data_IF_336426055582
#
_entry.id   IF_336426055582
#
_cell.length_a   1.000
_cell.length_b   1.000
_cell.length_c   1.000
_cell.angle_alpha   90.00
_cell.angle_beta   90.00
_cell.angle_gamma   90.00
#
_symmetry.space_group_name_H-M   'P 1'
#
loop_
_entity.id
_entity.type
_entity.pdbx_description
1 polymer ?
#
# COMPACT_ATOMS: atom_id res chain seq x y z
N UNK A 1 -6.83 -34.44 -8.88
CA UNK A 1 -8.59 -34.13 -8.64
C UNK A 1 -8.80 -34.99 -9.53
N UNK A 2 -9.94 -35.78 -9.34
CA UNK A 2 -10.57 -37.21 -9.95
C UNK A 2 -11.56 -36.89 -11.29
N UNK A 3 -11.10 -36.90 -12.41
CA UNK A 3 -12.03 -36.87 -13.26
C UNK A 3 -13.56 -36.40 -12.74
N UNK A 4 -14.36 -35.41 -12.80
CA UNK A 4 -15.74 -35.51 -12.83
C UNK A 4 -16.64 -36.66 -13.23
N UNK A 5 -16.15 -37.35 -14.35
CA UNK A 5 -17.20 -38.30 -15.01
C UNK A 5 -16.61 -39.74 -14.35
N UNK A 6 -15.66 -39.76 -13.38
CA UNK A 6 -15.24 -41.19 -12.48
C UNK A 6 -16.33 -40.42 -11.33
N UNK A 7 -16.35 -39.80 -10.77
CA UNK A 7 -16.89 -39.37 -9.64
C UNK A 7 -18.55 -39.40 -10.20
N UNK A 8 -19.37 -39.51 -11.28
CA UNK A 8 -20.51 -39.50 -11.65
C UNK A 8 -20.53 -41.06 -11.82
N UNK A 9 -19.68 -42.12 -12.20
CA UNK A 9 -19.92 -43.04 -12.44
C UNK A 9 -19.37 -43.93 -11.32
N UNK A 10 -18.82 -43.71 -10.20
CA UNK A 10 -18.74 -44.02 -8.91
C UNK A 10 -19.73 -43.74 -8.20
N UNK A 11 -20.98 -42.64 -8.63
CA UNK A 11 -22.09 -42.49 -7.70
C UNK A 11 -22.61 -43.30 -8.08
N UNK A 12 -23.33 -43.09 -9.60
CA UNK A 12 -24.10 -44.42 -10.12
C UNK A 12 -23.93 -46.11 -9.65
N UNK A 13 -22.49 -46.50 -9.77
CA UNK A 13 -22.67 -47.72 -8.86
C UNK A 13 -22.72 -47.82 -7.05
N UNK A 14 -23.25 -46.65 -7.07
CA UNK A 14 -23.15 -46.69 -5.45
C UNK A 14 -25.09 -47.19 -5.22
N UNK A 15 -25.73 -46.09 -6.42
CA UNK A 15 -27.00 -46.60 -6.43
C UNK A 15 -26.93 -47.51 -6.53
N UNK A 16 -26.54 -48.28 -7.54
CA UNK A 16 -27.35 -50.09 -8.57
C UNK A 16 -27.02 -50.85 -7.07
N UNK A 17 -25.72 -50.73 -5.88
CA UNK A 17 -25.79 -51.40 -4.70
C UNK A 17 -26.85 -51.04 -3.75
N UNK A 18 -27.03 -49.78 -3.40
CA UNK A 18 -27.98 -49.50 -2.61
C UNK A 18 -29.16 -49.93 -2.72
N UNK A 19 -30.12 -49.92 -4.23
CA UNK A 19 -31.12 -50.08 -4.79
C UNK A 19 -31.21 -52.38 -4.48
N UNK A 20 -29.75 -52.72 -4.17
CA UNK A 20 -29.91 -54.34 -4.12
C UNK A 20 -30.27 -53.79 -2.74
N UNK A 21 -29.53 -53.58 -1.80
CA UNK A 21 -29.30 -53.74 -0.66
C UNK A 21 -30.75 -53.09 0.31
N UNK A 22 -31.65 -52.62 0.15
CA UNK A 22 -33.22 -51.68 0.48
C UNK A 22 -34.00 -52.66 0.03
N UNK A 23 -34.12 -53.54 -0.29
CA UNK A 23 -34.70 -54.42 -0.28
C UNK A 23 -36.47 -54.27 -0.26
N UNK A 24 -37.02 -53.35 -1.14
CA UNK A 24 -38.26 -53.75 -0.94
C UNK A 24 -39.25 -52.02 -0.54
N UNK A 25 -38.64 -51.16 0.29
CA UNK A 25 -39.27 -50.24 0.53
C UNK A 25 -39.13 -48.89 -1.03
N UNK A 26 -40.07 -49.08 -1.52
CA UNK A 26 -40.30 -48.26 -2.19
C UNK A 26 -40.56 -46.72 -1.90
N UNK A 27 -41.12 -46.38 -1.03
CA UNK A 27 -40.58 -44.78 -0.27
C UNK A 27 -39.45 -44.36 -0.31
N UNK A 28 -38.41 -45.43 0.52
CA UNK A 28 -37.04 -45.05 0.74
C UNK A 28 -36.23 -44.53 -0.44
N UNK A 29 -36.48 -45.88 -1.39
CA UNK A 29 -36.21 -45.62 -3.21
C UNK A 29 -36.43 -44.73 -3.95
N UNK A 30 -37.66 -44.11 -3.85
CA UNK A 30 -37.92 -42.82 -4.10
C UNK A 30 -37.59 -41.52 -4.00
N UNK A 31 -37.40 -41.66 -2.47
CA UNK A 31 -36.33 -40.31 -2.03
C UNK A 31 -35.56 -40.76 -2.62
N UNK A 32 -34.55 -41.90 -2.41
CA UNK A 32 -33.11 -42.07 -2.88
C UNK A 32 -32.64 -41.75 -4.36
N UNK A 33 -33.78 -41.68 -5.40
CA UNK A 33 -33.22 -41.42 -6.63
C UNK A 33 -33.68 -40.36 -6.80
N UNK A 34 -34.84 -39.52 -5.76
CA UNK A 34 -34.70 -38.02 -6.40
C UNK A 34 -34.08 -37.35 -5.85
N UNK A 35 -33.11 -37.30 -5.07
CA UNK A 35 -32.07 -37.20 -4.15
C UNK A 35 -30.60 -37.25 -5.47
N UNK A 36 -30.71 -38.33 -5.90
CA UNK A 36 -29.47 -39.13 -6.84
C UNK A 36 -29.67 -38.02 -7.93
N UNK A 37 -31.22 -37.85 -8.59
CA UNK A 37 -31.10 -37.26 -10.23
C UNK A 37 -30.68 -35.64 -9.78
N UNK A 38 -31.31 -35.22 -8.71
CA UNK A 38 -30.90 -34.13 -8.61
C UNK A 38 -29.48 -33.85 -8.12
N UNK A 39 -28.27 -34.65 -7.58
CA UNK A 39 -26.83 -34.88 -7.58
C UNK A 39 -26.15 -34.46 -8.72
N UNK A 40 -27.00 -35.96 -9.80
CA UNK A 40 -26.58 -35.55 -11.28
C UNK A 40 -26.89 -34.66 -11.88
N UNK A 41 -27.80 -33.78 -11.99
CA UNK A 41 -28.33 -32.77 -12.84
C UNK A 41 -27.28 -31.31 -12.00
N UNK A 42 -26.64 -31.55 -10.76
CA UNK A 42 -25.75 -30.26 -10.16
C UNK A 42 -24.56 -31.22 -10.91
N UNK A 43 -23.98 -32.30 -11.37
CA UNK A 43 -22.58 -32.39 -11.60
C UNK A 43 -22.62 -32.26 -13.16
N UNK A 44 -23.70 -32.60 -13.84
CA UNK A 44 -23.94 -32.11 -15.21
C UNK A 44 -23.58 -30.13 -15.36
N UNK A 45 -24.58 -29.69 -14.80
CA UNK A 45 -23.81 -28.37 -14.55
C UNK A 45 -23.09 -27.89 -14.27
N UNK A 46 -22.28 -29.05 -13.02
CA UNK A 46 -21.20 -28.07 -13.29
C UNK A 46 -19.70 -28.40 -14.41
N UNK A 47 -20.23 -29.94 -15.13
CA UNK A 47 -19.25 -30.12 -16.17
C UNK A 47 -19.62 -29.05 -17.28
N UNK A 48 -20.69 -28.88 -17.30
CA UNK A 48 -20.88 -27.83 -18.34
C UNK A 48 -20.63 -26.24 -18.26
N UNK A 49 -20.43 -25.63 -17.18
CA UNK A 49 -19.83 -24.78 -16.29
C UNK A 49 -18.48 -24.58 -16.56
N UNK A 50 -17.87 -26.26 -16.17
CA UNK A 50 -16.01 -25.88 -16.01
C UNK A 50 -15.66 -25.95 -17.67
N UNK A 51 -16.26 -26.49 -18.42
CA UNK A 51 -16.24 -26.92 -19.97
C UNK A 51 -16.22 -25.36 -21.15
N UNK A 52 -17.47 -24.83 -20.59
CA UNK A 52 -17.53 -23.47 -21.13
C UNK A 52 -16.21 -22.70 -20.22
N UNK A 53 -16.24 -22.41 -19.38
CA UNK A 53 -15.05 -22.07 -18.61
C UNK A 53 -13.51 -22.18 -19.50
N UNK A 54 -12.95 -23.43 -19.56
CA UNK A 54 -11.90 -24.27 -20.25
C UNK A 54 -11.49 -23.32 -21.49
N UNK A 55 -12.78 -23.46 -22.71
CA UNK A 55 -13.44 -22.85 -23.71
C UNK A 55 -12.94 -21.09 -24.16
N UNK A 56 -13.61 -19.90 -22.65
CA UNK A 56 -12.70 -19.19 -22.26
C UNK A 56 -11.94 -18.89 -22.50
N UNK A 57 -11.08 -19.83 -21.41
CA UNK A 57 -9.05 -19.47 -21.41
C UNK A 57 -8.69 -20.28 -22.43
N UNK A 58 -8.95 -20.81 -23.48
CA UNK A 58 -8.43 -21.11 -24.63
C UNK A 58 -8.96 -19.78 -25.15
N UNK A 59 -9.58 -19.07 -25.51
CA UNK A 59 -10.42 -18.05 -26.77
C UNK A 59 -8.87 -17.18 -26.18
N UNK A 60 -9.10 -17.03 -25.33
CA UNK A 60 -7.76 -15.80 -24.18
C UNK A 60 -6.68 -16.23 -24.29
N UNK A 61 -6.44 -17.50 -24.44
CA UNK A 61 -4.99 -18.06 -24.30
C UNK A 61 -4.57 -17.50 -26.64
N UNK A 62 -5.87 -18.04 -27.58
CA UNK A 62 -5.56 -17.55 -28.87
C UNK A 62 -5.13 -16.34 -29.10
N UNK A 63 -6.08 -15.21 -28.50
CA UNK A 63 -6.23 -13.67 -28.37
C UNK A 63 -4.68 -13.58 -27.66
N UNK A 64 -4.10 -14.11 -26.97
CA UNK A 64 -3.13 -13.78 -25.99
C UNK A 64 -2.33 -14.03 -27.36
N UNK A 65 -1.73 -14.91 -27.77
CA UNK A 65 -0.90 -15.13 -28.82
C UNK A 65 -1.30 -14.64 -30.21
N UNK A 66 -2.24 -14.13 -30.94
CA UNK A 66 -2.42 -13.42 -31.85
C UNK A 66 -1.78 -11.83 -31.37
N UNK A 67 -1.95 -11.43 -30.28
CA UNK A 67 -1.45 -10.29 -29.54
C UNK A 67 0.33 -10.11 -29.61
N UNK A 68 1.01 -11.69 -28.99
CA UNK A 68 2.32 -11.64 -29.11
C UNK A 68 2.99 -11.77 -30.06
N UNK A 69 2.40 -12.07 -31.72
CA UNK A 69 2.62 -12.08 -33.05
C UNK A 69 2.74 -10.18 -33.45
N UNK A 70 1.78 -10.20 -33.16
CA UNK A 70 1.36 -8.86 -33.72
C UNK A 70 2.76 -7.56 -33.23
N UNK A 71 2.89 -8.09 -31.74
CA UNK A 71 4.13 -7.11 -31.05
C UNK A 71 5.28 -8.13 -31.38
N UNK A 72 5.79 -9.15 -31.78
CA UNK A 72 6.83 -9.25 -32.35
C UNK A 72 7.17 -8.67 -33.56
N UNK A 73 5.75 -8.71 -34.79
CA UNK A 73 6.17 -7.96 -35.43
C UNK A 73 6.37 -6.63 -35.59
N UNK A 74 5.87 -5.19 -34.40
CA UNK A 74 6.07 -4.00 -34.52
C UNK A 74 7.38 -4.08 -33.89
N UNK A 75 8.07 -5.28 -32.93
CA UNK A 75 9.44 -5.30 -32.46
C UNK A 75 10.46 -5.56 -33.49
N UNK A 76 10.08 -6.10 -34.67
CA UNK A 76 10.96 -6.62 -35.41
C UNK A 76 11.05 -5.76 -36.69
N UNK A 77 9.84 -4.68 -36.39
CA UNK A 77 10.01 -3.47 -37.48
C UNK A 77 10.79 -2.13 -36.84
N UNK A 78 10.69 -2.24 -35.74
CA UNK A 78 11.43 -1.23 -34.33
C UNK A 78 13.32 -1.60 -34.92
N UNK A 79 13.27 -2.64 -34.68
CA UNK A 79 14.41 -3.09 -34.79
C UNK A 79 15.32 -2.37 -36.22
N UNK A 80 14.61 -3.02 -37.12
CA UNK A 80 14.61 -3.10 -38.34
C UNK A 80 15.02 -1.11 -38.40
N UNK A 81 14.03 -0.76 -38.20
CA UNK A 81 14.48 1.13 -38.06
C UNK A 81 15.79 1.61 -37.72
N UNK A 82 16.23 0.86 -36.03
CA UNK A 82 17.12 1.07 -35.30
C UNK A 82 18.45 0.75 -36.14
N UNK A 83 18.45 -0.25 -36.64
CA UNK A 83 19.92 -0.69 -37.28
C UNK A 83 19.86 0.48 -38.45
N UNK A 84 19.21 0.77 -39.21
CA UNK A 84 18.98 2.11 -39.95
C UNK A 84 19.21 2.82 -39.56
N UNK A 85 19.17 3.14 -38.22
CA UNK A 85 19.08 4.66 -37.02
C UNK A 85 20.48 4.23 -36.80
N UNK A 86 21.19 3.72 -36.88
CA UNK A 86 22.58 3.57 -35.80
C UNK A 86 24.02 4.31 -37.28
N UNK A 87 23.27 4.36 -38.34
CA UNK A 87 24.08 4.80 -38.88
C UNK A 87 24.67 6.74 -38.59
N UNK A 88 25.87 7.00 -38.56
CA UNK A 88 26.87 8.30 -38.03
C UNK A 88 25.56 10.05 -38.72
N UNK A 89 24.16 9.69 -39.03
CA UNK A 89 23.36 10.35 -39.63
C UNK A 89 22.58 11.39 -38.34
N UNK A 90 22.15 12.49 -38.80
CA UNK A 90 21.40 13.16 -37.70
C UNK A 90 20.37 12.28 -37.07
N UNK A 91 19.75 12.51 -36.31
CA UNK A 91 18.50 11.25 -35.14
C UNK A 91 17.62 11.32 -36.64
N UNK A 92 17.23 10.34 -36.62
CA UNK A 92 16.19 9.74 -37.30
C UNK A 92 14.57 10.12 -37.05
N UNK A 93 14.53 10.72 -35.65
CA UNK A 93 13.52 11.46 -35.35
C UNK A 93 13.49 13.24 -35.52
N UNK A 94 14.38 13.88 -35.68
CA UNK A 94 15.27 14.92 -35.74
C UNK A 94 14.27 14.75 -37.31
N UNK A 95 14.96 13.95 -38.03
CA UNK A 95 14.50 13.96 -39.76
C UNK A 95 13.28 13.84 -40.45
N UNK A 96 12.20 13.82 -39.25
CA UNK A 96 10.73 13.58 -39.46
C UNK A 96 10.41 15.13 -40.09
N UNK A 97 9.19 15.25 -40.74
CA UNK A 97 8.88 16.68 -41.12
C UNK A 97 8.29 17.27 -39.97
N UNK A 98 8.57 18.20 -39.36
CA UNK A 98 8.10 18.70 -38.26
C UNK A 98 6.70 18.85 -37.79
N UNK A 99 5.58 18.63 -39.16
CA UNK A 99 4.34 18.30 -38.43
C UNK A 99 4.51 16.75 -37.65
N UNK A 100 4.78 16.21 -38.11
CA UNK A 100 5.27 14.64 -37.82
C UNK A 100 5.25 14.96 -36.08
N UNK A 101 6.56 15.66 -36.19
CA UNK A 101 6.91 15.74 -34.64
C UNK A 101 6.11 16.55 -34.04
N UNK A 102 5.60 17.97 -34.44
CA UNK A 102 4.03 18.20 -34.05
C UNK A 102 3.32 17.34 -33.15
N UNK A 103 2.72 16.27 -33.63
CA UNK A 103 1.45 15.26 -33.91
C UNK A 103 2.77 14.42 -32.46
N UNK A 104 3.80 14.18 -32.85
CA UNK A 104 4.52 13.23 -31.58
C UNK A 104 4.34 13.68 -30.78
N UNK A 105 4.97 15.05 -30.26
CA UNK A 105 4.99 15.73 -28.97
C UNK A 105 3.80 16.16 -28.57
N UNK A 106 2.71 16.08 -29.28
CA UNK A 106 1.40 16.56 -28.59
C UNK A 106 0.58 15.21 -27.95
N UNK A 107 0.81 14.19 -28.58
CA UNK A 107 0.33 13.05 -27.89
C UNK A 107 1.22 12.51 -26.84
N UNK A 108 2.69 12.40 -26.56
CA UNK A 108 3.15 12.57 -25.29
C UNK A 108 2.49 12.61 -24.32
N UNK A 109 2.88 12.30 -23.14
CA UNK A 109 2.22 12.78 -21.81
C UNK A 109 3.12 13.85 -21.34
N UNK A 110 2.81 14.46 -20.44
CA UNK A 110 3.29 16.25 -20.10
C UNK A 110 4.25 15.94 -19.40
N UNK A 111 4.89 14.79 -18.57
CA UNK A 111 6.07 15.02 -18.50
C UNK A 111 7.20 14.47 -19.05
N UNK A 112 6.28 13.36 -20.11
CA UNK A 112 7.67 13.04 -21.07
C UNK A 112 8.07 14.15 -22.31
N UNK A 113 6.57 14.85 -22.33
CA UNK A 113 7.21 16.24 -23.14
C UNK A 113 8.28 17.55 -22.71
N UNK A 114 8.06 17.39 -21.10
CA UNK A 114 9.41 17.64 -20.05
C UNK A 114 11.04 16.94 -20.90
N UNK A 115 10.61 16.26 -20.76
CA UNK A 115 11.91 15.62 -21.03
C UNK A 115 12.41 15.60 -22.15
N UNK A 116 11.69 15.32 -23.05
CA UNK A 116 11.75 15.62 -24.65
C UNK A 116 12.14 17.12 -24.75
N UNK A 117 11.51 18.59 -24.04
CA UNK A 117 12.30 19.47 -24.46
C UNK A 117 13.87 19.70 -23.60
N UNK A 118 14.17 18.52 -23.20
CA UNK A 118 15.48 18.96 -22.37
C UNK A 118 16.80 18.50 -23.53
N UNK A 119 16.28 17.95 -24.44
CA UNK A 119 17.30 16.73 -25.18
C UNK A 119 17.70 17.57 -26.65
N UNK A 120 16.78 18.37 -26.57
CA UNK A 120 17.82 19.39 -28.33
C UNK A 120 16.97 20.54 -28.33
N UNK A 121 17.20 21.77 -29.23
CA UNK A 121 16.75 23.25 -29.32
C UNK A 121 15.12 22.60 -30.53
N UNK A 122 15.17 21.72 -31.27
CA UNK A 122 14.06 21.32 -31.81
C UNK A 122 13.06 20.89 -31.10
N UNK A 123 13.24 19.78 -30.43
CA UNK A 123 12.35 19.35 -29.29
C UNK A 123 11.69 20.53 -28.55
N UNK A 124 13.00 21.18 -27.82
CA UNK A 124 12.59 22.11 -26.88
C UNK A 124 11.56 23.15 -27.77
N UNK A 125 11.72 24.13 -29.05
CA UNK A 125 11.05 24.62 -29.50
C UNK A 125 9.26 24.47 -29.33
N UNK A 126 9.34 22.89 -30.13
CA UNK A 126 8.13 22.13 -29.87
C UNK A 126 7.28 21.78 -29.04
N UNK A 127 8.04 21.61 -28.21
CA UNK A 127 7.24 21.17 -26.46
C UNK A 127 7.06 22.83 -26.12
N UNK A 128 7.79 23.52 -25.93
CA UNK A 128 7.56 25.17 -25.59
C UNK A 128 6.18 25.89 -26.32
N UNK A 129 6.15 25.50 -27.41
CA UNK A 129 4.99 26.09 -28.42
C UNK A 129 3.62 25.37 -27.57
N UNK A 130 3.37 23.79 -27.15
CA UNK A 130 2.25 23.71 -26.48
C UNK A 130 2.29 24.46 -25.45
N UNK A 131 3.47 24.54 -24.26
CA UNK A 131 3.43 25.43 -23.31
C UNK A 131 2.93 26.47 -23.09
N UNK A 132 3.35 27.36 -24.47
CA UNK A 132 3.15 29.12 -24.78
C UNK A 132 1.45 29.45 -24.56
N UNK A 133 0.73 28.09 -25.16
CA UNK A 133 -0.38 28.49 -25.52
C UNK A 133 -2.01 28.37 -25.00
N UNK A 134 -1.77 27.46 -23.98
CA UNK A 134 -3.24 26.58 -23.31
C UNK A 134 -2.94 25.65 -22.30
N UNK A 135 -1.98 25.11 -21.96
CA UNK A 135 -1.41 24.46 -20.94
C UNK A 135 -1.69 25.34 -19.47
N UNK A 136 -3.09 25.71 -18.96
CA UNK A 136 -3.00 25.88 -17.52
C UNK A 136 -1.49 24.94 -16.93
N UNK A 137 -0.66 25.33 -16.08
CA UNK A 137 0.14 24.36 -15.07
C UNK A 137 -0.75 23.39 -15.03
N UNK A 138 -0.81 22.18 -14.93
CA UNK A 138 -1.95 21.24 -14.54
C UNK A 138 -1.76 21.65 -12.86
N UNK A 139 -3.19 22.23 -12.46
CA UNK A 139 -3.21 23.11 -10.89
C UNK A 139 -3.73 21.86 -10.02
N UNK A 140 -2.92 22.00 -8.77
CA UNK A 140 -3.59 21.16 -7.44
C UNK A 140 -3.25 19.92 -8.35
N UNK A 141 -4.19 18.88 -7.75
CA UNK A 141 -3.71 17.16 -8.23
C UNK A 141 -2.96 17.36 -9.35
N UNK A 142 -3.48 17.73 -10.14
CA UNK A 142 -2.48 17.35 -11.55
C UNK A 142 -1.00 17.87 -12.00
N UNK A 143 -0.90 18.88 -10.88
CA UNK A 143 0.80 19.43 -10.77
C UNK A 143 1.26 18.78 -10.12
N UNK A 144 0.54 17.88 -9.29
CA UNK A 144 1.73 16.67 -7.94
C UNK A 144 1.86 15.74 -9.14
N UNK A 145 1.24 15.52 -9.87
CA UNK A 145 1.35 14.04 -10.59
C UNK A 145 2.13 14.60 -11.69
N UNK A 146 2.19 15.15 -12.17
CA UNK A 146 3.52 15.42 -13.08
C UNK A 146 4.44 15.99 -12.33
N UNK A 147 4.34 16.32 -11.30
CA UNK A 147 5.84 16.75 -10.45
C UNK A 147 6.33 14.92 -9.96
N UNK A 148 5.86 14.20 -9.80
CA UNK A 148 5.97 12.95 -9.62
C UNK A 148 6.43 12.21 -10.88
N UNK A 149 5.53 12.38 -11.85
CA UNK A 149 6.17 11.49 -12.73
C UNK A 149 7.72 12.27 -13.62
N UNK A 150 8.08 13.44 -13.30
CA UNK A 150 9.61 13.95 -13.38
C UNK A 150 10.12 13.66 -12.36
N UNK A 151 9.82 13.59 -11.33
CA UNK A 151 10.58 12.92 -9.93
C UNK A 151 10.87 11.69 -9.76
N UNK A 152 10.33 10.78 -11.00
CA UNK A 152 10.65 9.00 -10.80
C UNK A 152 11.77 8.98 -12.23
N UNK A 153 12.12 9.87 -12.49
CA UNK A 153 13.05 9.71 -13.91
C UNK A 153 14.21 10.90 -12.90
N UNK A 154 14.86 11.89 -12.30
CA UNK A 154 15.28 12.24 -11.70
C UNK A 154 16.24 11.26 -11.03
N UNK A 155 17.10 11.10 -10.73
CA UNK A 155 17.80 10.58 -9.52
C UNK A 155 18.01 11.03 -8.61
N UNK A 156 17.63 10.08 -6.86
CA UNK A 156 17.79 10.79 -5.78
C UNK A 156 16.56 12.12 -5.20
N UNK A 157 15.64 12.30 -6.56
CA UNK A 157 14.52 13.04 -6.81
C UNK A 157 13.44 13.31 -6.25
N UNK A 158 12.45 13.70 -5.45
CA UNK A 158 11.32 13.44 -4.89
C UNK A 158 10.60 14.67 -4.63
N UNK A 159 8.88 14.31 -5.17
CA UNK A 159 8.03 15.88 -5.45
C UNK A 159 7.02 16.02 -3.56
N UNK A 160 7.74 17.23 -3.01
CA UNK A 160 7.01 17.64 -2.06
C UNK A 160 5.78 18.08 -2.63
N UNK A 161 4.46 17.94 -1.75
CA UNK A 161 3.00 17.97 -2.32
C UNK A 161 2.99 19.49 -1.20
N UNK A 162 3.36 19.71 -0.40
CA UNK A 162 3.21 21.28 0.55
C UNK A 162 3.96 22.24 -0.27
N UNK A 163 5.14 22.08 -1.16
CA UNK A 163 5.20 23.26 -1.90
C UNK A 163 5.26 23.32 -3.49
N UNK A 164 5.06 22.06 -3.52
CA UNK A 164 4.26 21.70 -5.31
C UNK A 164 5.82 21.66 -6.16
N UNK A 165 7.21 21.33 -5.62
CA UNK A 165 8.18 21.26 -6.43
C UNK A 165 9.01 20.00 -6.10
N UNK A 166 10.26 19.84 -6.94
CA UNK A 166 11.12 18.91 -7.04
C UNK A 166 12.12 18.85 -6.37
N UNK A 167 12.05 18.34 -5.22
CA UNK A 167 13.72 18.21 -4.38
C UNK A 167 14.57 17.12 -4.37
N UNK A 168 15.72 17.68 -4.49
CA UNK A 168 16.77 16.23 -4.39
C UNK A 168 16.99 15.80 -3.05
N UNK A 169 16.89 14.43 -2.54
CA UNK A 169 17.35 13.83 -1.83
C UNK A 169 18.84 14.12 -1.33
N UNK A 170 19.86 14.81 -0.65
CA UNK A 170 21.15 14.99 -0.49
C UNK A 170 21.61 13.49 0.38
N UNK A 171 22.49 12.59 -0.39
CA UNK A 171 22.77 11.19 -0.40
C UNK A 171 23.71 11.15 0.57
N UNK A 172 23.71 12.21 1.14
CA UNK A 172 24.27 12.86 2.74
C UNK A 172 23.68 12.01 3.95
N UNK A 173 22.51 12.38 3.62
CA UNK A 173 21.12 12.17 4.80
C UNK A 173 20.27 10.91 4.06
N UNK A 174 21.44 9.76 3.62
CA UNK A 174 20.37 8.44 3.34
C UNK A 174 19.99 7.86 5.55
N UNK A 175 19.12 7.16 4.99
CA UNK A 175 18.30 6.85 6.52
C UNK A 175 19.75 5.75 7.08
N UNK A 176 20.08 6.43 8.28
CA UNK A 176 21.35 6.00 8.80
C UNK A 176 22.15 7.17 9.68
N UNK A 177 22.03 8.33 8.78
CA UNK A 177 22.76 9.27 9.65
C UNK A 177 22.11 10.35 10.25
N UNK A 178 22.25 10.13 11.69
CA UNK A 178 21.43 10.96 12.86
C UNK A 178 21.56 12.52 12.73
N UNK A 179 22.40 12.99 11.40
CA UNK A 179 22.86 14.24 11.44
C UNK A 179 22.21 15.21 10.66
N UNK A 180 21.30 16.00 11.77
CA UNK A 180 20.24 16.98 11.01
C UNK A 180 19.73 17.50 9.94
N UNK A 181 18.57 16.64 9.73
CA UNK A 181 18.06 17.33 8.20
C UNK A 181 17.77 18.40 8.13
N UNK A 182 18.40 18.82 7.29
CA UNK A 182 18.69 20.45 6.40
C UNK A 182 17.69 20.41 6.38
N UNK A 183 16.84 21.43 6.25
CA UNK A 183 15.21 21.96 6.46
C UNK A 183 15.25 21.76 4.03
N UNK A 184 14.89 20.79 4.05
CA UNK A 184 15.12 20.62 2.24
C UNK A 184 13.65 21.43 1.96
N UNK A 185 12.56 21.62 2.49
CA UNK A 185 11.53 23.00 1.72
C UNK A 185 11.00 23.42 3.36
N UNK A 186 11.43 24.84 3.02
CA UNK A 186 10.80 25.59 4.31
C UNK A 186 9.70 25.97 4.65
N UNK A 187 8.60 25.48 3.20
CA UNK A 187 7.28 25.55 3.36
C UNK A 187 6.56 23.99 3.95
N UNK A 188 6.99 23.11 3.69
CA UNK A 188 6.52 21.47 4.44
C UNK A 188 7.81 21.20 5.48
N UNK A 189 7.01 21.85 6.49
CA UNK A 189 7.30 20.67 7.62
C UNK A 189 7.23 19.62 7.13
N UNK A 190 8.36 18.58 7.41
CA UNK A 190 8.02 16.92 6.72
C UNK A 190 6.76 16.77 7.83
N UNK A 191 5.64 16.79 6.85
CA UNK A 191 4.73 15.47 7.44
C UNK A 191 5.21 14.26 8.71
N UNK A 192 5.23 15.05 9.63
CA UNK A 192 6.11 14.13 10.50
C UNK A 192 4.64 13.02 11.26
N UNK A 193 5.57 11.64 10.30
CA UNK A 193 4.51 10.58 10.58
C UNK A 193 5.31 10.17 11.98
N UNK A 194 4.53 10.21 13.04
CA UNK A 194 4.75 9.98 14.40
C UNK A 194 4.61 8.50 14.35
N UNK A 195 4.98 7.64 14.38
CA UNK A 195 5.00 6.20 14.08
C UNK A 195 4.55 5.65 15.25
N UNK A 196 5.00 6.69 16.23
CA UNK A 196 4.45 6.63 17.81
C UNK A 196 3.33 7.69 18.41
N UNK A 197 3.08 7.29 19.36
CA UNK A 197 2.53 8.74 20.42
C UNK A 197 0.91 9.01 20.24
N UNK A 198 0.54 9.12 21.66
CA UNK A 198 -1.06 9.75 21.74
C UNK A 198 -0.19 11.33 21.27
N UNK A 199 -1.50 11.63 20.22
CA UNK A 199 -1.42 13.32 19.82
C UNK A 199 -1.16 13.95 21.19
N UNK A 200 -0.22 14.73 20.86
CA UNK A 200 -0.08 15.90 22.11
C UNK A 200 -1.10 16.64 21.80
N UNK A 201 -2.12 16.77 22.18
CA UNK A 201 -2.84 18.16 22.20
C UNK A 201 -2.00 19.67 21.55
N UNK A 202 -1.35 19.72 20.66
CA UNK A 202 -0.81 21.17 20.41
C UNK A 202 -1.66 21.98 20.24
N UNK A 203 -3.12 22.25 21.08
CA UNK A 203 -3.63 23.18 21.48
C UNK A 203 -3.55 24.37 22.11
N UNK A 204 -2.08 24.30 23.20
CA UNK A 204 -2.36 25.39 23.93
C UNK A 204 -0.64 25.73 23.69
N UNK A 205 -1.07 26.94 23.73
CA UNK A 205 -0.39 28.76 23.23
C UNK A 205 0.62 28.59 22.17
N UNK A 206 0.93 29.54 21.62
CA UNK A 206 1.83 30.56 20.87
C UNK A 206 3.28 31.20 21.54
N UNK A 207 3.21 30.72 22.50
CA UNK A 207 3.94 31.08 23.64
C UNK A 207 5.23 30.41 23.03
N UNK A 208 6.19 31.42 22.47
CA UNK A 208 7.52 30.98 22.03
C UNK A 208 8.42 30.40 22.99
N UNK A 209 8.38 30.08 24.60
CA UNK A 209 9.25 29.57 25.26
C UNK A 209 8.69 28.05 25.12
N UNK A 210 9.81 27.89 24.33
CA UNK A 210 10.32 26.53 24.14
C UNK A 210 11.38 25.62 25.12
N UNK A 211 11.39 26.60 26.74
CA UNK A 211 12.30 26.09 26.84
C UNK A 211 12.28 25.20 28.27
N UNK A 212 11.01 24.67 28.72
CA UNK A 212 10.29 23.49 29.59
C UNK A 212 9.04 23.07 29.35
N UNK A 213 9.11 22.05 28.24
CA UNK A 213 8.42 20.91 27.96
C UNK A 213 8.58 19.71 28.52
N UNK A 214 7.70 19.64 29.48
CA UNK A 214 8.29 18.34 30.89
C UNK A 214 8.46 17.04 29.81
N UNK A 215 10.25 16.95 30.10
CA UNK A 215 10.56 15.77 29.62
C UNK A 215 9.31 14.51 29.96
N UNK A 216 9.29 13.96 29.15
CA UNK A 216 9.13 12.38 29.12
C UNK A 216 10.11 11.77 29.18
N UNK A 217 11.20 11.70 30.22
CA UNK A 217 12.54 11.46 30.76
C UNK A 217 11.94 9.84 30.68
N UNK A 218 11.60 9.12 29.78
CA UNK A 218 11.52 7.44 30.14
C UNK A 218 10.83 6.86 29.09
N UNK A 219 10.59 7.63 27.89
CA UNK A 219 9.83 6.86 26.60
C UNK A 219 11.17 6.89 26.13
N UNK A 220 10.97 5.21 25.33
CA UNK A 220 12.31 5.16 24.43
C UNK A 220 12.73 6.16 23.28
N UNK A 221 13.66 6.73 23.36
CA UNK A 221 14.38 7.97 22.17
C UNK A 221 13.92 7.26 20.66
N UNK A 222 13.57 6.03 21.13
CA UNK A 222 13.24 5.41 19.16
C UNK A 222 12.20 5.86 18.51
N UNK A 223 11.63 7.22 18.63
CA UNK A 223 11.45 7.46 17.69
C UNK A 223 11.80 7.98 16.13
N UNK A 224 12.10 6.63 15.99
CA UNK A 224 12.35 6.41 14.26
C UNK A 224 11.10 7.73 13.55
N UNK A 225 11.20 8.90 13.08
CA UNK A 225 10.43 9.24 11.88
C UNK A 225 10.21 8.59 10.64
N UNK A 226 9.22 8.06 10.31
CA UNK A 226 9.04 7.68 8.78
C UNK A 226 8.66 8.59 7.99
N UNK A 227 9.57 9.05 7.06
CA UNK A 227 9.18 10.61 6.37
C UNK A 227 8.62 10.06 5.28
N UNK A 228 7.69 11.24 4.51
CA UNK A 228 6.93 11.02 3.06
C UNK A 228 7.90 10.87 2.20
N UNK A 229 9.51 11.48 2.22
CA UNK A 229 10.14 11.17 1.02
C UNK A 229 10.86 9.77 1.25
N UNK A 230 10.82 9.35 1.97
CA UNK A 230 11.18 8.02 2.20
C UNK A 230 10.32 6.71 1.54
N UNK A 231 9.31 6.91 2.06
CA UNK A 231 8.32 6.21 1.30
C UNK A 231 8.14 6.64 -0.06
N UNK A 232 8.72 7.97 -0.57
CA UNK A 232 8.35 8.11 -1.85
C UNK A 232 9.37 7.20 -2.78
N UNK A 233 10.57 7.49 -2.42
CA UNK A 233 12.16 7.13 -2.91
C UNK A 233 12.39 5.81 -3.20
N UNK A 234 11.68 4.90 -2.00
CA UNK A 234 11.65 3.67 -1.76
C UNK A 234 11.12 3.24 -2.66
N UNK A 235 9.19 3.41 -3.07
CA UNK A 235 8.23 3.30 -3.92
C UNK A 235 8.93 3.85 -5.22
N UNK A 236 9.52 4.79 -5.76
CA UNK A 236 10.41 5.08 -6.50
C UNK A 236 11.36 4.36 -7.39
N UNK A 237 12.52 3.71 -6.82
CA UNK A 237 13.35 3.16 -6.46
C UNK A 237 12.52 1.17 -7.00
N UNK A 238 11.86 0.94 -6.52
CA UNK A 238 10.96 -0.49 -7.01
C UNK A 238 10.51 -0.33 -8.04
N UNK A 239 9.82 0.81 -8.33
CA UNK A 239 9.19 0.93 -10.16
C UNK A 239 10.03 1.02 -10.87
N UNK A 240 11.47 1.89 -10.62
CA UNK A 240 12.28 1.66 -11.52
C UNK A 240 13.28 0.44 -12.19
N UNK A 241 12.88 -0.70 -11.01
CA UNK A 241 13.53 -2.01 -11.19
C UNK A 241 14.91 -2.17 -9.53
N UNK A 242 15.37 -0.50 -9.50
CA UNK A 242 16.53 -0.47 -8.62
C UNK A 242 16.06 -0.75 -7.49
N UNK A 243 16.20 -2.15 -6.87
CA UNK A 243 15.72 -2.55 -5.97
C UNK A 243 16.92 -2.50 -4.60
N UNK A 244 17.86 -2.65 -5.27
CA UNK A 244 19.15 -2.15 -4.32
C UNK A 244 19.36 -1.07 -3.80
N UNK A 245 18.85 0.18 -4.61
CA UNK A 245 18.80 1.46 -4.05
C UNK A 245 17.55 1.85 -3.22
N UNK A 246 16.30 0.93 -3.27
CA UNK A 246 15.35 0.94 -2.37
C UNK A 246 15.30 0.62 -1.04
N UNK A 247 16.19 -0.68 -1.15
CA UNK A 247 16.72 -1.34 0.21
C UNK A 247 17.61 -0.33 1.55
N UNK A 248 18.42 0.27 1.43
CA UNK A 248 18.66 1.43 2.60
C UNK A 248 17.54 2.06 3.08
N UNK A 249 16.19 2.93 2.74
CA UNK A 249 15.03 2.90 2.98
C UNK A 249 14.23 2.42 3.70
N UNK A 250 14.40 0.81 3.42
CA UNK A 250 13.64 -0.34 3.96
C UNK A 250 13.73 -0.47 4.97
N UNK A 251 15.61 -0.75 4.98
CA UNK A 251 16.21 -1.35 6.14
C UNK A 251 16.14 -0.13 7.14
N UNK A 252 17.08 0.96 6.91
CA UNK A 252 16.63 1.80 8.24
C UNK A 252 16.04 1.89 8.95
N UNK A 253 14.27 1.92 8.19
CA UNK A 253 13.06 2.03 9.25
C UNK A 253 13.08 0.61 10.17
N UNK A 254 13.57 -0.82 9.28
CA UNK A 254 13.43 -1.81 9.70
C UNK A 254 14.44 -2.25 10.85
N UNK A 255 13.13 -2.13 12.21
CA UNK A 255 13.90 -1.82 13.20
C UNK A 255 13.14 -3.13 14.87
N UNK A 256 13.63 -3.53 15.46
CA UNK A 256 13.64 -4.08 16.76
C UNK A 256 13.81 -3.57 17.64
N UNK A 257 13.80 -2.97 19.11
CA UNK A 257 14.10 -2.43 20.10
C UNK A 257 13.07 -2.89 20.87
N UNK A 258 13.74 -3.26 21.73
CA UNK A 258 13.19 -3.71 23.38
C UNK A 258 13.79 -2.42 24.46
N UNK A 259 12.67 -1.63 24.97
CA UNK A 259 12.82 -0.60 25.80
C UNK A 259 12.02 -0.94 27.15
N UNK A 260 12.71 -1.59 28.05
CA UNK A 260 12.52 -0.88 29.62
C UNK A 260 12.37 0.00 29.74
N UNK A 261 10.82 0.45 29.43
CA UNK A 261 10.21 2.04 29.26
C UNK A 261 9.54 2.01 31.28
N UNK A 262 9.97 3.02 31.78
CA UNK A 262 10.23 3.48 33.37
C UNK A 262 8.91 4.14 33.00
N UNK A 263 7.57 3.98 32.97
CA UNK A 263 6.46 4.52 33.36
C UNK A 263 6.90 4.65 35.04
N UNK A 264 7.40 5.68 35.40
CA UNK A 264 7.35 6.17 36.77
C UNK A 264 7.11 5.18 37.68
N UNK A 265 6.11 4.87 37.79
CA UNK A 265 5.21 3.82 38.55
C UNK A 265 4.51 2.26 38.09
N UNK A 266 4.80 2.03 36.84
CA UNK A 266 4.45 0.55 36.23
C UNK A 266 5.94 0.01 35.36
N UNK A 267 6.49 -1.02 36.22
CA UNK A 267 7.38 -2.02 35.67
C UNK A 267 6.70 -2.68 34.86
N UNK A 268 7.45 -2.41 33.67
CA UNK A 268 6.88 -3.51 32.63
C UNK A 268 7.92 -3.18 31.02
N UNK A 269 7.70 -4.15 30.12
CA UNK A 269 8.90 -4.35 28.93
C UNK A 269 8.09 -4.30 27.87
N UNK A 270 8.51 -3.53 27.06
CA UNK A 270 7.87 -3.07 25.97
C UNK A 270 9.10 -3.39 24.59
N UNK A 271 8.52 -4.19 24.03
CA UNK A 271 9.35 -4.37 22.75
C UNK A 271 8.51 -4.03 21.58
N UNK A 272 8.91 -3.43 20.69
CA UNK A 272 8.65 -2.32 19.37
C UNK A 272 9.20 -3.66 18.26
N UNK A 273 8.40 -3.88 17.46
CA UNK A 273 8.83 -4.25 16.35
C UNK A 273 8.62 -3.42 14.67
N UNK A 274 8.89 -2.93 13.93
CA UNK A 274 8.75 -2.37 12.55
C UNK A 274 9.86 -2.74 11.78
N UNK A 275 8.71 -3.10 10.53
CA UNK A 275 9.12 -3.72 8.99
C UNK A 275 8.33 -3.54 7.57
N UNK A 276 8.95 -2.44 7.15
CA UNK A 276 8.29 -1.84 5.67
C UNK A 276 8.46 -2.90 4.77
N UNK A 277 7.33 -3.04 3.98
CA UNK A 277 7.56 -4.02 2.79
C UNK A 277 6.78 -3.02 1.53
N UNK A 278 7.25 -3.43 0.51
CA UNK A 278 6.58 -2.66 -0.94
C UNK A 278 6.15 -3.92 -1.62
N UNK A 279 4.74 -4.37 -1.69
CA UNK A 279 3.73 -5.37 -2.20
C UNK A 279 3.19 -4.98 -3.22
N UNK A 280 3.34 -5.41 -4.45
CA UNK A 280 2.41 -4.74 -5.26
C UNK A 280 2.87 -3.10 -6.04
N UNK A 281 3.74 -2.67 -5.31
CA UNK A 281 4.18 -1.10 -5.93
C UNK A 281 3.54 -0.34 -4.61
N UNK A 282 2.92 -1.42 -3.78
CA UNK A 282 2.05 -0.54 -2.43
C UNK A 282 3.13 -1.08 -1.14
N UNK A 283 3.47 0.75 -0.51
CA UNK A 283 3.95 0.72 1.01
C UNK A 283 3.10 0.43 1.71
N UNK A 284 3.44 -0.56 2.31
CA UNK A 284 3.00 -0.96 3.55
C UNK A 284 4.14 -1.38 5.11
N UNK A 285 3.86 -1.11 5.69
CA UNK A 285 4.58 -0.96 7.16
C UNK A 285 3.67 -1.86 7.73
N UNK A 286 4.46 -3.11 8.67
CA UNK A 286 3.97 -4.17 9.96
C UNK A 286 4.87 -2.74 11.00
N UNK A 287 4.04 -2.56 12.24
CA UNK A 287 4.45 -2.62 13.34
C UNK A 287 3.77 -3.60 14.06
N UNK A 288 4.31 -3.94 15.50
CA UNK A 288 4.05 -4.62 16.31
C UNK A 288 4.41 -4.51 17.98
N UNK A 289 3.62 -4.17 18.91
CA UNK A 289 4.41 -3.85 20.23
C UNK A 289 4.22 -5.22 20.77
N UNK A 290 4.91 -5.55 21.72
CA UNK A 290 4.73 -6.66 22.74
C UNK A 290 4.90 -5.64 24.23
N UNK A 291 3.98 -5.28 24.65
CA UNK A 291 4.13 -4.74 26.67
C UNK A 291 3.86 -6.34 27.57
N UNK A 292 4.71 -6.23 27.92
CA UNK A 292 4.51 -7.55 29.00
C UNK A 292 4.82 -6.72 30.87
N UNK A 293 3.35 -7.14 31.22
CA UNK A 293 3.51 -6.26 32.44
C UNK A 293 3.46 -6.82 33.81
N UNK A 294 4.86 -6.90 34.61
CA UNK A 294 5.08 -7.54 35.71
C UNK A 294 4.46 -7.76 36.87
N UNK A 295 3.42 -6.69 36.81
CA UNK A 295 2.55 -7.53 38.18
C UNK A 295 0.99 -7.71 37.62
N UNK A 296 0.21 -8.17 38.70
CA UNK A 296 -0.51 -8.68 38.63
C UNK A 296 -1.87 -7.94 38.82
N UNK A 297 -1.33 -6.85 38.99
CA UNK A 297 -2.77 -5.26 39.26
C UNK A 297 -3.24 -5.51 37.64
N UNK A 298 -4.36 -5.73 37.61
CA UNK A 298 -5.18 -5.48 36.74
C UNK A 298 -5.05 -3.61 36.44
N UNK A 299 -4.55 -3.25 35.00
CA UNK A 299 -4.62 -2.50 34.45
C UNK A 299 -5.26 -2.03 34.57
N UNK A 300 -6.58 -1.83 35.20
CA UNK A 300 -7.83 -1.00 34.99
C UNK A 300 -7.39 0.49 33.86
N UNK A 301 -7.33 0.20 32.85
CA UNK A 301 -7.18 1.35 31.92
C UNK A 301 -7.79 2.55 32.87
N UNK A 302 -8.91 2.80 33.41
CA UNK A 302 -9.54 4.00 34.40
C UNK A 302 -8.05 4.08 35.53
N UNK A 303 -7.70 3.69 36.32
CA UNK A 303 -6.29 3.85 36.91
C UNK A 303 -4.91 4.14 36.76
N UNK A 304 -5.00 4.67 34.48
CA UNK A 304 -4.21 4.93 34.85
C UNK A 304 -5.26 6.65 34.43
N UNK A 305 -4.39 7.40 34.91
CA UNK A 305 -4.89 8.73 35.05
C UNK A 305 -4.44 9.25 32.99
N UNK A 306 -3.52 8.77 32.74
CA UNK A 306 -3.36 8.50 30.91
C UNK A 306 -3.40 7.05 30.94
N UNK A 307 -4.61 6.61 29.85
CA UNK A 307 -4.64 5.64 29.17
C UNK A 307 -3.65 5.24 28.37
N UNK A 308 -2.54 4.34 28.16
CA UNK A 308 -1.90 4.12 27.35
C UNK A 308 -2.47 4.02 25.83
N UNK A 309 -2.81 5.14 25.11
CA UNK A 309 -3.01 5.21 23.47
C UNK A 309 -1.91 4.66 22.69
N UNK A 310 -2.22 3.28 23.03
CA UNK A 310 -1.38 2.68 21.66
C UNK A 310 -2.48 3.37 20.03
N UNK A 311 -2.58 4.09 19.48
CA UNK A 311 -3.26 4.83 18.39
C UNK A 311 -2.44 3.74 17.30
N UNK A 312 -3.65 3.00 17.34
CA UNK A 312 -3.56 1.87 15.70
C UNK A 312 -3.00 2.72 14.42
N UNK A 313 -4.13 3.91 14.10
CA UNK A 313 -4.23 5.17 13.12
C UNK A 313 -3.35 6.58 13.47
N UNK A 314 -3.68 7.44 12.86
CA UNK A 314 -2.61 8.55 12.85
C UNK A 314 -3.95 9.33 12.76
N UNK A 315 -5.18 8.87 12.83
CA UNK A 315 -6.52 9.72 12.89
C UNK A 315 -6.08 10.31 14.20
N UNK A 316 -6.25 11.55 14.54
CA UNK A 316 -6.64 12.43 16.02
C UNK A 316 -8.22 11.86 16.44
N UNK A 317 -8.39 11.54 17.66
CA UNK A 317 -9.16 11.65 18.34
C UNK A 317 -11.19 11.73 18.51
N UNK A 318 -11.09 11.89 16.99
CA UNK A 318 -12.22 12.80 16.82
C UNK A 318 -13.35 11.87 16.65
N UNK A 319 -13.74 10.82 16.17
CA UNK A 319 -14.49 10.22 15.65
C UNK A 319 -14.40 8.48 16.03
N UNK A 320 -13.78 8.38 16.97
CA UNK A 320 -14.56 6.85 17.68
C UNK A 320 -15.13 7.49 18.67
N UNK A 321 -15.62 8.31 18.80
CA UNK A 321 -16.85 8.34 20.15
C UNK A 321 -18.20 8.28 19.29
N UNK A 322 -17.91 7.68 18.23
CA UNK A 322 -19.23 6.89 17.84
C UNK A 322 -19.78 5.33 18.81
N UNK A 323 -20.01 5.71 19.77
CA UNK A 323 -20.86 4.71 20.89
C UNK A 323 -20.47 3.39 20.86
N UNK A 324 -19.61 2.67 20.45
CA UNK A 324 -19.31 0.89 20.49
C UNK A 324 -18.36 0.79 21.03
N UNK A 325 -17.17 1.01 20.68
CA UNK A 325 -15.87 0.27 20.42
C UNK A 325 -14.59 1.39 20.82
N UNK A 326 -14.91 2.23 20.67
CA UNK A 326 -13.72 3.44 20.08
C UNK A 326 -12.92 4.34 21.80
N UNK A 327 -13.11 4.14 22.66
CA UNK A 327 -12.66 4.57 24.16
C UNK A 327 -11.40 3.61 24.08
N UNK A 328 -10.25 3.95 24.15
CA UNK A 328 -8.94 3.04 24.31
C UNK A 328 -9.37 1.61 24.73
N UNK A 329 -9.09 0.98 23.24
CA UNK A 329 -9.01 -0.69 23.33
C UNK A 329 -8.73 -1.21 24.84
N UNK A 330 -10.07 -1.61 24.99
CA UNK A 330 -10.23 -1.76 26.92
C UNK A 330 -9.82 -3.27 26.37
N UNK A 331 -8.65 -3.86 26.92
CA UNK A 331 -7.81 -5.07 26.61
C UNK A 331 -8.32 -6.44 27.69
N UNK A 332 -9.40 -6.00 27.92
CA UNK A 332 -10.22 -6.65 28.85
C UNK A 332 -10.93 -7.95 28.65
N UNK A 333 -11.62 -7.84 27.38
CA UNK A 333 -12.24 -9.06 26.96
C UNK A 333 -11.05 -10.75 26.30
N UNK A 334 -11.21 -11.73 26.96
CA UNK A 334 -11.14 -12.83 26.39
C UNK A 334 -9.72 -12.99 25.88
N UNK A 335 -8.92 -13.93 27.01
CA UNK A 335 -7.75 -13.94 27.01
C UNK A 335 -7.46 -15.23 25.72
N UNK A 336 -5.78 -14.74 25.47
CA UNK A 336 -5.35 -15.92 23.98
C UNK A 336 -6.39 -15.84 22.80
N UNK A 337 -7.27 -15.07 22.51
CA UNK A 337 -8.21 -14.84 21.35
C UNK A 337 -7.78 -13.40 20.66
N UNK A 338 -6.93 -13.36 19.34
CA UNK A 338 -6.54 -12.57 18.64
C UNK A 338 -8.04 -11.61 18.04
N UNK A 339 -8.11 -10.70 18.21
CA UNK A 339 -8.91 -9.83 17.61
C UNK A 339 -8.87 -8.43 16.62
N UNK A 340 -9.79 -8.17 15.44
CA UNK A 340 -9.06 -7.88 13.97
C UNK A 340 -10.25 -6.76 14.04
N UNK A 341 -9.63 -5.46 13.83
CA UNK A 341 -10.33 -4.39 13.29
C UNK A 341 -9.44 -3.83 12.25
N UNK A 342 -10.38 -2.66 11.95
CA UNK A 342 -9.72 -2.10 10.50
C UNK A 342 -10.40 -0.44 10.93
N UNK A 343 -9.11 0.93 10.57
CA UNK A 343 -9.88 1.96 10.49
C UNK A 343 -10.55 2.44 9.12
N UNK A 344 -11.40 2.80 8.51
CA UNK A 344 -12.07 3.39 7.26
C UNK A 344 -11.62 4.59 7.16
N UNK A 345 -10.52 5.30 7.81
CA UNK A 345 -10.29 6.16 7.17
C UNK A 345 -8.58 6.46 6.51
N UNK A 346 -7.95 5.68 6.94
CA UNK A 346 -6.18 5.32 6.83
C UNK A 346 -5.61 4.35 6.16
N UNK A 347 -6.83 3.48 5.72
CA UNK A 347 -6.92 2.08 5.81
C UNK A 347 -5.91 1.53 6.03
N UNK A 348 -6.22 1.34 7.45
CA UNK A 348 -4.69 0.50 8.21
C UNK A 348 -5.84 -0.92 9.10
N UNK A 349 -5.11 -1.91 8.73
CA UNK A 349 -5.69 -3.07 9.48
C UNK A 349 -4.66 -3.34 11.04
N UNK A 350 -5.66 -3.82 12.12
CA UNK A 350 -4.84 -3.91 13.51
C UNK A 350 -5.44 -5.10 14.62
N UNK A 351 -4.32 -6.17 14.64
CA UNK A 351 -5.09 -6.81 15.45
C UNK A 351 -4.29 -6.98 16.87
N UNK A 352 -5.29 -7.63 17.65
CA UNK A 352 -4.72 -7.00 19.21
C UNK A 352 -4.84 -8.78 20.31
N UNK A 353 -4.11 -8.85 20.67
CA UNK A 353 -4.02 -10.42 21.54
C UNK A 353 -3.56 -9.65 23.21
N UNK A 354 -4.28 -10.11 24.20
CA UNK A 354 -3.81 -10.36 25.52
C UNK A 354 -4.23 -11.89 26.10
N UNK A 355 -2.72 -11.92 26.60
CA UNK A 355 -2.12 -13.14 26.30
C UNK A 355 -1.76 -12.98 28.31
N UNK A 356 -2.39 -13.41 29.48
CA UNK A 356 -2.07 -13.87 30.94
C UNK A 356 -1.32 -12.08 31.17
N UNK A 357 -0.30 -11.78 31.12
CA UNK A 357 0.64 -10.65 31.19
C UNK A 357 0.79 -9.77 30.28
N UNK A 358 0.83 -10.70 29.06
CA UNK A 358 1.58 -10.31 27.67
C UNK A 358 0.44 -9.10 27.10
N UNK A 359 0.54 -8.30 26.55
CA UNK A 359 0.19 -7.77 25.35
C UNK A 359 0.39 -7.26 24.33
N UNK A 360 -0.23 -7.70 23.02
CA UNK A 360 0.74 -7.36 21.79
C UNK A 360 -0.27 -6.70 21.03
N UNK A 361 0.24 -5.69 20.14
CA UNK A 361 -0.39 -5.02 18.98
C UNK A 361 -0.01 -4.72 17.70
N UNK A 362 -0.59 -5.29 16.70
CA UNK A 362 -0.25 -5.45 15.44
C UNK A 362 -0.85 -4.89 14.36
N UNK A 363 -0.02 -4.10 13.71
CA UNK A 363 -0.68 -3.04 12.69
C UNK A 363 -0.12 -2.91 11.49
N UNK A 364 -0.97 -3.09 10.44
CA UNK A 364 -0.95 -2.99 8.85
C UNK A 364 -1.35 -2.00 8.42
N UNK A 365 -0.36 -0.79 7.98
CA UNK A 365 -0.32 0.28 7.60
C UNK A 365 -0.34 0.61 6.17
N UNK A 366 -1.24 0.77 5.39
CA UNK A 366 -0.84 1.20 4.37
C UNK A 366 -0.26 2.86 3.43
N UNK A 367 0.39 3.39 2.77
CA UNK A 367 1.17 4.09 3.02
C UNK A 367 1.07 4.66 1.22
N UNK A 368 0.19 3.70 0.56
CA UNK A 368 0.25 4.14 -1.01
C UNK A 368 0.91 3.47 -1.85
N UNK A 369 0.46 4.00 -3.17
CA UNK A 369 1.35 4.05 -4.60
C UNK A 369 1.96 4.86 -4.76
N UNK A 370 3.09 4.54 -5.76
CA UNK A 370 3.68 6.27 -5.98
C UNK A 370 2.97 7.15 -7.15
N UNK A 371 2.44 6.41 -7.76
CA UNK A 371 1.15 7.79 -8.58
C UNK A 371 -0.28 8.01 -8.09
N UNK A 372 -0.68 7.37 -7.09
CA UNK A 372 -1.88 7.38 -7.15
C UNK A 372 -2.36 8.10 -5.42
N UNK A 373 -1.60 7.24 -4.60
CA UNK A 373 -1.76 7.03 -2.77
C UNK A 373 -1.31 8.40 -2.08
N UNK A 374 0.24 8.00 -2.90
CA UNK A 374 1.07 9.25 -2.06
C UNK A 374 0.95 10.64 -1.74
N UNK A 375 0.04 11.13 -2.64
CA UNK A 375 -0.23 12.72 -2.58
C UNK A 375 -1.20 12.50 -1.86
N UNK A 376 -2.35 11.71 -1.53
CA UNK A 376 -3.43 11.30 -0.81
C UNK A 376 -3.44 10.76 0.83
N UNK A 377 -2.15 9.95 1.06
CA UNK A 377 -1.93 10.02 1.87
C UNK A 377 -1.07 11.20 3.01
N UNK A 378 -0.22 12.42 2.27
CA UNK A 378 0.27 13.39 3.17
C UNK A 378 -0.65 14.67 3.44
N UNK A 379 -1.69 14.32 2.79
CA UNK A 379 -3.49 15.17 3.34
C UNK A 379 -4.29 14.39 4.40
N UNK A 380 -3.70 13.45 4.58
CA UNK A 380 -4.35 12.89 5.92
C UNK A 380 -3.59 13.17 7.15
N UNK A 381 -2.99 13.56 7.20
CA UNK A 381 -2.01 14.27 8.21
C UNK A 381 -2.39 15.43 8.54
N UNK A 382 -3.08 16.63 7.90
CA UNK A 382 -3.48 17.86 8.06
C UNK A 382 -4.88 17.33 8.20
N UNK A 383 -5.17 17.29 9.35
CA UNK A 383 -6.43 16.54 10.33
C UNK A 383 -7.63 17.72 9.97
N UNK A 384 -7.47 19.07 9.42
CA UNK A 384 -8.02 20.21 8.93
C UNK A 384 -8.94 19.67 7.79
N UNK A 385 -8.05 18.90 6.66
CA UNK A 385 -8.70 18.25 5.40
C UNK A 385 -9.82 17.25 5.39
N UNK A 386 -11.26 17.11 5.62
CA UNK A 386 -12.00 15.92 5.60
C UNK A 386 -11.92 15.38 4.14
N UNK A 387 -10.92 15.31 3.17
CA UNK A 387 -10.82 14.54 1.60
C UNK A 387 -10.11 13.20 1.67
N UNK A 388 -9.47 12.38 2.87
CA UNK A 388 -8.97 11.53 2.67
C UNK A 388 -9.16 10.38 2.25
N UNK A 389 -10.90 10.23 2.27
CA UNK A 389 -11.58 8.97 2.04
C UNK A 389 -11.93 8.99 0.36
N UNK A 390 -11.98 9.91 -0.37
CA UNK A 390 -11.52 10.39 -1.96
C UNK A 390 -10.88 9.30 -2.42
N UNK A 391 -9.83 9.35 -2.23
CA UNK A 391 -8.40 8.25 -2.81
C UNK A 391 -7.76 7.44 -2.19
N UNK A 392 -8.13 6.74 -1.36
CA UNK A 392 -7.82 5.50 -1.10
C UNK A 392 -8.87 4.28 -1.40
N UNK A 393 -9.79 4.68 -2.12
CA UNK A 393 -10.81 3.45 -2.13
C UNK A 393 -11.94 3.34 -1.15
N UNK A 394 -12.44 2.49 -1.21
CA UNK A 394 -13.15 1.83 0.25
C UNK A 394 -12.07 0.87 0.57
N UNK A 395 -11.72 1.38 1.82
CA UNK A 395 -10.49 0.07 2.40
C UNK A 395 -12.10 -0.89 3.05
N UNK A 396 -11.59 -2.16 2.59
CA UNK A 396 -12.20 -2.96 2.79
C UNK A 396 -11.23 -3.71 4.59
N UNK A 397 -11.81 -4.07 5.23
CA UNK A 397 -11.77 -4.59 6.59
C UNK A 397 -11.04 -5.64 6.05
N UNK A 398 -9.57 -5.60 7.09
CA UNK A 398 -8.19 -6.81 6.89
C UNK A 398 -7.91 -7.09 5.30
N UNK A 399 -8.05 -6.48 4.33
CA UNK A 399 -7.25 -6.47 3.04
C UNK A 399 -6.15 -5.87 3.36
N UNK A 400 -5.20 -5.10 4.26
CA UNK A 400 -4.09 -4.71 4.42
C UNK A 400 -2.99 -5.63 4.90
N UNK A 401 -3.73 -6.33 5.85
CA UNK A 401 -3.29 -7.83 6.66
C UNK A 401 -3.17 -8.54 5.51
N UNK A 402 -4.39 -9.34 5.24
CA UNK A 402 -4.19 -10.13 3.95
C UNK A 402 -2.62 -10.09 2.78
N UNK A 403 -2.80 -8.82 2.38
CA UNK A 403 -1.63 -8.23 1.45
C UNK A 403 -0.72 -8.71 1.71
N UNK A 404 -0.15 -8.30 2.87
CA UNK A 404 0.80 -8.44 3.84
C UNK A 404 1.86 -9.41 4.06
N UNK A 405 0.44 -10.61 4.40
CA UNK A 405 0.32 -11.80 4.74
C UNK A 405 0.59 -12.95 3.86
N UNK A 406 0.30 -12.77 2.61
CA UNK A 406 0.44 -13.23 1.36
C UNK A 406 1.44 -13.00 0.26
N UNK A 407 2.68 -12.22 1.07
CA UNK A 407 3.77 -11.60 0.60
C UNK A 407 4.74 -12.03 0.68
N UNK A 408 4.94 -13.02 1.74
CA UNK A 408 6.03 -14.22 1.92
C UNK A 408 5.92 -15.67 0.95
#
# INVERSE_FOLDING_TARGET
>A
MDDPREVIDHLKKKVERLEKELGGSEKMLDIARNAMQQALRLADGFIDHKVSQDLEIDRQNQQIVSQRKTIAHHLSTISSLQDKLVGRGPSPLLSLPPEILELVVANVPPADSFFLSQTCQTLRALAFQRWKGKVEFPNGEKKFTFLLAVALRLDDAWACLFCEKIHFADVRYMPGTTLYFQKSCYRGDPVKYHIFGPARDTRENNDEDDSDCGSLDGMPKVWKKLEYRQVQLALKYILRGERHKARPFLKAHAHSESAESFFKEKQGKMHFYFQPKIIDGRYIAYTEYTLQVTQNRLIYLSDLHEPIYLDPCLHEHHDHTNKGNGRGLYLIGNRGVEKTASCKHCASDFAYISEGDRYQVRTWRYFGQYYRDVAAFSMQADSKRPTGQKFLGEHVAGSVRKLWEEAD
#
